data_IF_110947215432
#
_entry.id   IF_110947215432
#
_cell.length_a   1.000
_cell.length_b   1.000
_cell.length_c   1.000
_cell.angle_alpha   90.00
_cell.angle_beta   90.00
_cell.angle_gamma   90.00
#
_symmetry.space_group_name_H-M   'P 1'
#
loop_
_entity.id
_entity.type
_entity.pdbx_description
1 polymer ?
#
# COMPACT_ATOMS: atom_id res chain seq x y z
N UNK A 1 -3.07 23.16 2.07
CA UNK A 1 -2.84 21.73 0.76
C UNK A 1 -3.94 21.64 0.63
N UNK A 2 -4.39 22.19 -1.10
CA UNK A 2 -5.48 21.65 -1.68
C UNK A 2 -5.66 20.33 -1.80
N UNK A 3 -6.91 19.48 -1.72
CA UNK A 3 -6.22 17.63 -1.64
C UNK A 3 -6.95 17.87 -3.13
N UNK A 4 -7.40 18.94 -3.87
CA UNK A 4 -7.98 18.95 -5.37
C UNK A 4 -7.14 17.90 -6.34
N UNK A 5 -5.74 18.12 -5.69
CA UNK A 5 -4.80 17.49 -6.49
C UNK A 5 -3.96 16.36 -6.12
N UNK A 6 -4.49 15.65 -5.68
CA UNK A 6 -3.18 14.40 -5.32
C UNK A 6 -3.38 13.25 -6.56
N UNK A 7 -1.89 13.40 -7.50
CA UNK A 7 -2.16 12.73 -8.66
C UNK A 7 -2.43 11.59 -8.87
N UNK A 8 -1.24 10.96 -7.57
CA UNK A 8 -1.66 9.22 -7.13
C UNK A 8 -2.26 8.66 -7.00
N UNK A 9 -2.82 7.29 -6.81
CA UNK A 9 -3.53 6.25 -6.52
C UNK A 9 -2.68 6.10 -4.25
N UNK A 10 -3.60 5.62 -3.43
CA UNK A 10 -3.41 5.67 -2.36
C UNK A 10 -3.37 4.30 -2.31
N UNK A 11 -2.30 3.76 -1.74
CA UNK A 11 -1.71 2.47 -1.01
C UNK A 11 -2.27 2.62 0.58
N UNK A 12 -3.21 1.24 0.91
CA UNK A 12 -3.25 0.88 2.13
C UNK A 12 -2.41 -0.22 2.63
N UNK A 13 -1.65 0.01 3.93
CA UNK A 13 -0.76 -0.63 4.29
C UNK A 13 -1.48 -1.22 5.83
N UNK A 14 -1.89 -2.56 5.88
CA UNK A 14 -1.74 -3.47 6.87
C UNK A 14 -0.92 -4.48 7.75
N UNK A 15 -0.23 -3.59 8.70
CA UNK A 15 1.06 -4.42 8.85
C UNK A 15 0.80 -5.35 10.36
N UNK A 16 1.70 -6.35 9.98
CA UNK A 16 1.10 -7.48 10.97
C UNK A 16 2.75 -8.06 11.26
N UNK A 17 2.77 -8.55 12.07
CA UNK A 17 3.84 -9.18 12.57
C UNK A 17 4.51 -10.41 11.22
N UNK A 18 3.05 -11.23 10.47
CA UNK A 18 3.57 -12.23 10.19
C UNK A 18 3.37 -11.93 8.32
N UNK A 19 3.08 -11.51 8.15
CA UNK A 19 2.66 -10.65 6.70
C UNK A 19 2.21 -8.97 6.86
N UNK A 20 2.38 -8.32 5.56
CA UNK A 20 1.93 -7.31 5.51
C UNK A 20 1.03 -7.08 4.00
N UNK A 21 -0.52 -6.75 4.34
CA UNK A 21 -1.64 -6.66 3.73
C UNK A 21 -1.31 -5.11 2.98
N UNK A 22 -1.43 -4.94 1.62
CA UNK A 22 -1.55 -4.34 0.91
C UNK A 22 -3.00 -3.89 -0.53
N UNK A 23 -3.54 -3.07 -0.14
CA UNK A 23 -4.52 -2.56 -0.97
C UNK A 23 -4.45 -1.28 -1.67
N UNK A 24 -4.56 -1.35 -3.03
CA UNK A 24 -4.78 -0.22 -3.86
C UNK A 24 -6.42 1.10 -4.10
N UNK A 25 -6.16 1.94 -4.27
CA UNK A 25 -7.60 3.06 -4.60
C UNK A 25 -7.63 2.71 -5.92
N UNK A 26 -9.19 3.14 -5.91
CA UNK A 26 -9.33 3.58 -7.27
C UNK A 26 -8.60 4.88 -8.04
N UNK A 27 -9.13 5.55 -9.13
CA UNK A 27 -8.47 6.92 -9.48
C UNK A 27 -9.79 7.65 -8.49
N UNK A 28 -10.47 7.19 -8.11
CA UNK A 28 -11.97 8.15 -7.22
C UNK A 28 -11.21 8.60 -5.40
N UNK A 29 -10.16 7.60 -5.27
CA UNK A 29 -10.13 7.63 -3.72
C UNK A 29 -11.13 6.77 -2.87
N UNK A 30 -12.06 6.02 -3.67
CA UNK A 30 -13.24 5.53 -2.53
C UNK A 30 -13.52 4.38 -2.90
N UNK A 31 -12.57 3.51 -3.72
CA UNK A 31 -12.60 1.90 -3.70
C UNK A 31 -11.23 0.99 -3.30
N UNK A 32 -10.81 0.65 -2.42
CA UNK A 32 -9.74 -0.32 -2.45
C UNK A 32 -10.19 -1.43 -3.06
N UNK A 33 -8.70 -2.00 -3.39
CA UNK A 33 -9.16 -3.36 -3.76
C UNK A 33 -7.49 -3.90 -3.76
N UNK A 34 -7.57 -5.31 -3.25
CA UNK A 34 -6.62 -6.03 -2.52
C UNK A 34 -5.41 -6.13 -4.03
N UNK A 35 -4.07 -5.95 -3.30
CA UNK A 35 -3.00 -5.40 -4.15
C UNK A 35 -1.92 -6.78 -3.98
N UNK A 36 -1.54 -7.21 -2.66
CA UNK A 36 -0.73 -8.18 -2.88
C UNK A 36 -0.57 -8.31 -1.55
N UNK A 37 -0.17 -9.38 -0.95
CA UNK A 37 0.17 -10.01 0.48
C UNK A 37 1.70 -9.92 0.54
N UNK A 38 2.83 -9.30 1.27
CA UNK A 38 3.78 -10.04 1.69
C UNK A 38 4.05 -10.22 2.59
N UNK A 39 5.11 -11.52 2.56
CA UNK A 39 5.15 -12.69 3.78
C UNK A 39 6.51 -12.15 3.99
N UNK A 40 6.09 -11.50 5.61
CA UNK A 40 7.20 -10.84 6.04
C UNK A 40 8.91 -11.69 6.51
N UNK A 41 10.02 -10.97 6.32
CA UNK A 41 11.27 -11.75 7.12
C UNK A 41 12.13 -10.72 7.34
N UNK A 42 12.40 -9.60 6.93
CA UNK A 42 13.10 -8.71 7.38
C UNK A 42 12.55 -6.94 6.93
N UNK A 43 12.54 -5.97 7.87
CA UNK A 43 12.09 -4.66 7.76
C UNK A 43 12.38 -4.32 6.31
N UNK A 44 14.05 -4.46 5.98
CA UNK A 44 14.85 -4.30 4.89
C UNK A 44 14.20 -4.80 3.49
N UNK A 45 13.53 -6.32 3.48
CA UNK A 45 13.04 -6.72 2.43
C UNK A 45 11.59 -6.39 2.00
N UNK A 46 11.01 -6.42 3.14
CA UNK A 46 9.88 -5.46 3.53
C UNK A 46 9.60 -4.10 2.47
N UNK A 47 10.59 -3.37 2.86
CA UNK A 47 10.63 -1.78 2.14
C UNK A 47 11.22 -2.12 0.86
N UNK A 48 11.89 -3.18 0.16
CA UNK A 48 12.30 -3.34 -1.02
C UNK A 48 11.43 -3.74 -2.14
N UNK A 49 10.22 -4.68 -1.37
CA UNK A 49 8.74 -4.66 -2.54
C UNK A 49 8.14 -3.49 -1.42
N UNK A 50 8.00 -2.83 -1.03
CA UNK A 50 7.26 -1.38 -1.33
C UNK A 50 7.77 -0.12 -2.01
N UNK A 51 9.14 0.24 -2.36
CA UNK A 51 9.27 1.03 -2.88
C UNK A 51 9.87 0.66 -4.56
N UNK A 52 8.86 0.17 -5.31
CA UNK A 52 9.22 -0.39 -6.33
C UNK A 52 8.18 -0.28 -7.20
#
# INVERSE_FOLDING_TARGET
MNLDSFPGRLLGVDHGLKVIGLALCDPTGLIARPLQLIVRTSKKEDFAVLNT
#
